data_IF_637501645580
#
_entry.id   IF_637501645580
#
_cell.length_a   1.000
_cell.length_b   1.000
_cell.length_c   1.000
_cell.angle_alpha   90.00
_cell.angle_beta   90.00
_cell.angle_gamma   90.00
#
_symmetry.space_group_name_H-M   'P 1'
#
loop_
_entity.id
_entity.type
_entity.pdbx_description
1 polymer ?
#
# COMPACT_ATOMS: atom_id res chain seq x y z
N UNK A 1 44.31 -38.30 -28.34
CA UNK A 1 44.35 -37.69 -27.46
C UNK A 1 44.32 -36.14 -27.66
N UNK A 2 43.87 -35.23 -26.85
CA UNK A 2 43.65 -34.04 -26.41
C UNK A 2 41.48 -33.50 -26.95
N UNK A 3 41.55 -33.29 -25.54
CA UNK A 3 40.41 -32.69 -24.89
C UNK A 3 40.68 -31.73 -24.05
N UNK A 4 40.80 -30.68 -25.06
CA UNK A 4 41.02 -29.41 -24.50
C UNK A 4 39.73 -28.11 -24.90
N UNK A 5 38.87 -28.11 -25.13
CA UNK A 5 37.62 -27.57 -25.30
C UNK A 5 36.69 -27.17 -24.47
N UNK A 6 36.58 -27.92 -23.27
CA UNK A 6 35.21 -28.05 -22.18
C UNK A 6 35.70 -26.78 -21.27
N UNK A 7 35.19 -26.31 -20.73
CA UNK A 7 34.74 -25.08 -20.38
C UNK A 7 35.19 -23.33 -21.01
N UNK A 8 33.69 -23.02 -21.07
CA UNK A 8 34.33 -21.46 -21.64
C UNK A 8 32.64 -21.07 -22.83
N UNK A 9 31.51 -21.72 -22.17
CA UNK A 9 29.95 -21.37 -22.98
C UNK A 9 29.49 -21.41 -21.90
N UNK A 10 29.38 -21.14 -20.95
CA UNK A 10 28.28 -20.98 -19.52
C UNK A 10 27.85 -19.83 -19.10
N UNK A 11 28.49 -19.15 -19.21
CA UNK A 11 28.23 -17.84 -17.97
C UNK A 11 27.81 -16.82 -19.01
N UNK A 12 27.27 -16.04 -20.17
CA UNK A 12 27.02 -15.30 -20.68
C UNK A 12 25.31 -15.24 -21.57
N UNK A 13 24.71 -15.74 -20.77
CA UNK A 13 23.50 -15.30 -20.90
C UNK A 13 21.96 -15.84 -20.60
N UNK A 14 22.68 -15.47 -18.93
CA UNK A 14 21.43 -15.75 -18.16
C UNK A 14 21.47 -14.06 -17.13
N UNK A 15 21.31 -13.20 -17.78
CA UNK A 15 21.19 -11.81 -17.29
C UNK A 15 20.59 -11.06 -17.63
N UNK A 16 19.62 -10.78 -18.76
CA UNK A 16 19.01 -10.25 -19.13
C UNK A 16 17.39 -10.38 -19.11
N UNK A 17 16.81 -10.97 -18.01
CA UNK A 17 15.67 -11.07 -17.51
C UNK A 17 14.77 -10.63 -16.39
N UNK A 18 15.13 -9.57 -16.42
CA UNK A 18 14.38 -8.83 -15.10
C UNK A 18 14.30 -7.78 -15.41
N UNK A 19 14.29 -7.15 -16.77
CA UNK A 19 13.66 -5.94 -17.47
C UNK A 19 12.28 -5.65 -16.31
N UNK A 20 11.81 -5.83 -14.74
CA UNK A 20 10.73 -5.14 -14.67
C UNK A 20 10.57 -3.88 -14.58
N UNK A 21 10.06 -3.42 -15.67
CA UNK A 21 9.38 -1.88 -15.34
C UNK A 21 9.10 -1.25 -14.02
N UNK A 22 9.78 -0.84 -13.18
CA UNK A 22 9.87 0.12 -11.87
C UNK A 22 9.02 1.33 -12.29
N UNK A 23 7.44 1.21 -12.26
CA UNK A 23 7.05 2.45 -12.48
C UNK A 23 8.11 3.94 -11.91
N UNK A 24 8.04 4.50 -13.46
CA UNK A 24 8.90 5.93 -12.44
C UNK A 24 8.33 5.98 -11.33
N UNK A 25 8.87 5.72 -10.29
CA UNK A 25 9.34 6.31 -8.85
C UNK A 25 9.61 7.87 -8.67
N UNK A 26 9.11 8.89 -7.86
CA UNK A 26 9.45 9.74 -7.93
C UNK A 26 10.64 10.20 -6.69
N UNK A 27 11.71 10.62 -7.66
CA UNK A 27 13.52 10.54 -7.28
C UNK A 27 12.59 11.40 -5.37
N UNK A 28 13.06 10.76 -4.37
CA UNK A 28 13.00 10.77 -3.04
C UNK A 28 11.89 10.14 -2.13
N UNK A 29 10.83 9.67 -2.85
CA UNK A 29 9.94 9.18 -2.75
C UNK A 29 9.72 7.37 -2.12
N UNK A 30 10.53 7.45 -0.84
CA UNK A 30 10.03 5.42 -0.40
C UNK A 30 8.68 5.19 -0.72
N UNK A 31 8.37 4.02 -1.31
CA UNK A 31 7.20 3.48 -0.78
C UNK A 31 6.63 3.23 0.59
N UNK A 32 5.39 3.99 1.06
CA UNK A 32 4.81 3.82 2.24
C UNK A 32 4.42 2.42 2.68
N UNK A 33 4.89 2.01 3.74
CA UNK A 33 4.84 0.60 3.95
C UNK A 33 3.51 0.16 5.34
N UNK A 34 2.14 0.08 4.89
CA UNK A 34 1.32 0.11 5.49
C UNK A 34 0.59 -1.08 5.50
N UNK A 35 -0.17 -1.75 7.11
CA UNK A 35 -0.88 -2.73 6.78
C UNK A 35 -2.10 -2.47 7.57
N UNK A 36 -3.18 -2.99 7.01
CA UNK A 36 -4.63 -2.90 7.56
C UNK A 36 -5.29 -3.85 8.61
N UNK A 37 -5.55 -3.52 9.62
CA UNK A 37 -6.35 -4.74 10.13
C UNK A 37 -7.94 -4.29 10.65
N UNK A 38 -8.83 -5.52 10.28
CA UNK A 38 -9.75 -4.79 9.98
C UNK A 38 -11.07 -5.36 10.94
N UNK A 39 -11.79 -4.63 11.56
CA UNK A 39 -13.09 -5.39 12.28
C UNK A 39 -13.92 -5.34 11.41
N UNK A 40 -14.74 -6.48 10.91
CA UNK A 40 -15.56 -6.45 9.99
C UNK A 40 -17.34 -5.85 10.36
N UNK A 41 -17.72 -5.30 9.85
CA UNK A 41 -19.17 -5.14 10.53
C UNK A 41 -19.99 -6.11 10.13
N UNK A 42 -20.88 -5.90 11.11
CA UNK A 42 -22.06 -7.28 11.70
C UNK A 42 -23.15 -6.82 10.15
N UNK A 43 -23.92 -7.64 9.51
CA UNK A 43 -24.89 -7.46 8.14
C UNK A 43 -26.10 -6.21 8.43
N UNK A 44 -25.75 -5.36 8.40
CA UNK A 44 -26.90 -4.38 8.33
C UNK A 44 -26.39 -3.20 9.10
N UNK A 45 -25.27 -3.34 9.91
CA UNK A 45 -25.12 -2.72 11.05
C UNK A 45 -23.68 -1.53 10.74
N UNK A 46 -23.32 -0.39 11.11
CA UNK A 46 -22.22 0.27 11.54
C UNK A 46 -21.25 0.07 12.73
N UNK A 47 -20.54 -0.98 12.48
CA UNK A 47 -19.87 -1.26 13.57
C UNK A 47 -18.72 -2.15 13.44
N UNK A 48 -17.93 -1.68 12.06
CA UNK A 48 -16.65 -1.90 11.32
C UNK A 48 -15.50 -0.98 11.36
N UNK A 49 -14.35 -1.30 11.43
CA UNK A 49 -13.14 -0.54 11.99
C UNK A 49 -12.19 -1.19 11.14
N UNK A 50 -11.38 0.05 10.12
CA UNK A 50 -10.45 -0.06 9.76
C UNK A 50 -9.32 0.52 10.35
N UNK A 51 -7.96 0.03 11.19
CA UNK A 51 -7.20 0.83 11.62
C UNK A 51 -5.70 0.36 10.92
N UNK A 52 -4.85 1.51 11.13
CA UNK A 52 -3.28 1.31 10.02
C UNK A 52 -2.49 1.04 10.91
N UNK A 53 -1.60 0.39 10.22
CA UNK A 53 -0.44 -0.20 10.98
C UNK A 53 0.70 -0.05 9.99
N UNK A 54 1.16 1.29 10.28
CA UNK A 54 2.47 2.00 9.42
C UNK A 54 4.15 1.20 10.07
N UNK A 55 4.89 0.86 9.15
CA UNK A 55 6.33 0.06 9.10
C UNK A 55 7.32 0.85 10.27
N UNK A 56 7.30 2.13 9.24
CA UNK A 56 8.26 2.99 10.11
C UNK A 56 7.31 4.24 10.61
N UNK A 57 7.28 3.94 12.13
CA UNK A 57 6.48 4.50 13.01
C UNK A 57 7.03 6.03 13.42
N UNK A 58 8.24 6.27 13.16
CA UNK A 58 9.03 7.44 13.30
C UNK A 58 8.49 8.81 11.80
N UNK A 59 7.57 8.35 11.78
CA UNK A 59 7.29 9.31 10.37
C UNK A 59 5.51 9.58 10.74
N UNK A 60 5.20 10.71 10.46
CA UNK A 60 3.90 11.09 10.51
C UNK A 60 3.05 11.15 8.95
N UNK A 61 2.14 10.78 8.91
CA UNK A 61 0.99 9.65 8.17
C UNK A 61 -0.02 10.83 8.28
N UNK A 62 -0.69 11.74 6.89
CA UNK A 62 -2.18 12.02 6.89
C UNK A 62 -2.84 11.06 6.31
N UNK A 63 -4.45 10.84 6.88
CA UNK A 63 -4.78 9.52 5.74
C UNK A 63 -5.83 10.45 5.57
N UNK A 64 -6.03 10.31 4.09
CA UNK A 64 -7.67 10.76 3.74
C UNK A 64 -8.61 10.12 3.11
N UNK A 65 -9.76 9.90 3.15
CA UNK A 65 -11.17 9.14 2.73
C UNK A 65 -11.59 9.82 1.62
N UNK A 66 -11.47 9.21 0.83
CA UNK A 66 -11.71 9.77 -0.82
C UNK A 66 -12.98 9.50 -1.52
N UNK A 67 -13.71 8.74 -1.00
CA UNK A 67 -14.94 7.95 -1.00
C UNK A 67 -16.03 8.32 -0.49
N UNK A 68 -16.34 8.92 0.42
CA UNK A 68 -17.46 8.77 2.00
C UNK A 68 -17.84 10.33 1.65
N UNK A 69 -17.57 11.26 1.71
CA UNK A 69 -17.67 12.90 1.38
C UNK A 69 -16.44 13.92 1.01
N UNK A 70 -17.25 15.05 0.07
CA UNK A 70 -16.08 15.67 -0.55
C UNK A 70 -15.21 15.90 0.67
N UNK A 71 -15.78 16.47 2.07
CA UNK A 71 -14.90 17.27 2.87
C UNK A 71 -13.91 16.09 3.73
N UNK A 72 -14.32 14.75 3.57
CA UNK A 72 -13.38 14.02 3.64
C UNK A 72 -11.93 14.00 3.17
N UNK A 73 -12.00 13.95 1.83
CA UNK A 73 -11.22 14.04 0.93
C UNK A 73 -10.20 15.20 1.03
N UNK A 74 -10.49 16.23 1.60
CA UNK A 74 -9.88 17.97 1.82
C UNK A 74 -9.40 17.91 3.24
N UNK A 75 -9.67 16.82 4.25
CA UNK A 75 -9.19 17.21 5.38
C UNK A 75 -8.47 15.93 6.26
N UNK A 76 -7.13 15.63 6.48
CA UNK A 76 -6.86 14.16 6.86
C UNK A 76 -7.63 13.62 8.58
N UNK A 77 -7.83 12.37 8.53
CA UNK A 77 -8.55 12.08 9.30
C UNK A 77 -7.60 12.08 10.82
N UNK A 78 -8.22 11.92 11.66
CA UNK A 78 -7.30 12.11 13.26
C UNK A 78 -7.00 10.94 14.01
N UNK A 79 -6.10 10.96 13.77
CA UNK A 79 -5.61 9.17 14.28
C UNK A 79 -5.42 8.48 13.02
N UNK A 80 -5.02 6.82 13.59
CA UNK A 80 -4.72 6.04 13.06
C UNK A 80 -6.09 4.98 12.72
N UNK A 81 -6.94 5.34 13.09
CA UNK A 81 -8.22 4.23 13.23
C UNK A 81 -9.69 4.85 12.83
N UNK A 82 -10.42 4.58 11.72
CA UNK A 82 -11.51 4.63 11.43
C UNK A 82 -12.75 3.94 12.22
N UNK A 83 -13.96 4.57 12.48
CA UNK A 83 -14.86 3.46 13.29
C UNK A 83 -16.30 3.11 12.91
N UNK A 84 -17.30 2.74 13.02
CA UNK A 84 -18.39 2.77 12.82
C UNK A 84 -18.91 2.60 11.77
N UNK A 85 -18.22 2.09 10.49
CA UNK A 85 -18.20 1.88 9.09
C UNK A 85 -19.08 0.63 8.69
N UNK A 86 -20.02 0.82 7.77
CA UNK A 86 -20.65 -0.19 7.04
C UNK A 86 -20.02 -1.04 5.99
N UNK A 87 -20.39 -2.14 5.99
CA UNK A 87 -19.57 -3.03 4.49
C UNK A 87 -19.64 -2.35 3.55
N UNK A 88 -18.72 -2.10 2.68
CA UNK A 88 -18.27 -1.66 1.35
C UNK A 88 -16.91 -1.27 1.24
N UNK A 89 -16.74 -0.44 0.09
CA UNK A 89 -15.47 -0.07 -0.12
C UNK A 89 -14.76 1.22 0.71
N UNK A 90 -13.69 1.15 1.27
CA UNK A 90 -13.47 2.33 1.28
C UNK A 90 -11.61 2.92 0.52
N UNK A 91 -11.79 4.04 -0.23
CA UNK A 91 -10.52 4.54 -0.70
C UNK A 91 -9.52 5.57 -0.19
N UNK A 92 -8.47 5.27 0.04
CA UNK A 92 -7.83 5.73 1.15
C UNK A 92 -6.42 6.75 0.13
N UNK A 93 -6.09 7.49 0.10
CA UNK A 93 -4.80 8.51 -0.28
C UNK A 93 -3.59 8.56 1.21
N UNK A 94 -2.75 8.23 1.43
CA UNK A 94 -2.02 8.49 2.29
C UNK A 94 -0.99 9.33 2.23
N UNK A 95 -0.16 10.22 2.78
CA UNK A 95 0.59 11.24 2.41
C UNK A 95 1.72 10.58 3.44
N UNK A 96 2.62 11.11 3.47
CA UNK A 96 4.08 11.07 4.17
C UNK A 96 4.50 12.53 4.57
N UNK A 97 5.57 12.66 5.53
CA UNK A 97 5.90 13.95 5.92
C UNK A 97 6.51 14.87 4.90
N UNK A 98 7.06 13.63 4.33
CA UNK A 98 7.74 14.61 2.59
C UNK A 98 7.08 14.65 1.23
N UNK A 99 5.44 14.24 2.16
CA UNK A 99 4.80 14.64 0.77
C UNK A 99 4.33 13.58 -0.06
N UNK A 100 5.12 12.20 0.15
CA UNK A 100 4.80 11.07 -0.71
C UNK A 100 3.23 10.05 -0.80
N UNK A 101 2.96 9.61 -1.88
CA UNK A 101 1.37 9.16 -1.68
C UNK A 101 1.38 7.99 -1.85
N UNK A 102 0.59 7.07 -1.31
CA UNK A 102 0.20 6.09 -1.26
C UNK A 102 -1.61 5.67 -1.11
N UNK A 103 -1.79 4.72 -2.48
CA UNK A 103 -3.37 5.09 -2.46
C UNK A 103 -4.04 3.35 -1.89
N UNK A 104 -5.02 3.27 -1.12
CA UNK A 104 -5.07 2.35 -0.27
C UNK A 104 -6.62 2.24 -1.06
N UNK A 105 -7.24 0.69 -1.00
CA UNK A 105 -8.91 0.40 -1.33
C UNK A 105 -8.93 -0.59 -0.31
N UNK A 106 -9.44 -0.32 0.74
CA UNK A 106 -10.13 -1.34 1.99
C UNK A 106 -11.27 -2.14 2.17
N UNK A 107 -11.82 -3.07 1.72
CA UNK A 107 -13.05 -3.73 1.64
C UNK A 107 -13.61 -4.22 3.20
N UNK A 108 -14.69 -3.80 3.69
CA UNK A 108 -15.23 -4.44 4.50
C UNK A 108 -16.57 -4.85 4.44
N UNK A 109 -16.75 -6.44 4.51
CA UNK A 109 -17.45 -7.35 4.34
C UNK A 109 -18.44 -7.39 5.87
N UNK A 110 -19.64 -7.40 5.42
CA UNK A 110 -20.75 -7.51 6.12
C UNK A 110 -20.57 -9.24 6.47
N UNK A 111 -20.54 -9.63 7.80
CA UNK A 111 -20.13 -10.87 8.45
C UNK A 111 -21.63 -10.81 9.53
#
# INVERSE_FOLDING_TARGET
>A
MNYTKVLLFSTLLALFLLSGKVPAQVAGCDEINVETKLSQPSTGKTNGKIEFIFREKSKTYKIYLINKDPKDAKNPMKGLEIRDLKAGFYDFVIVDDRGCTKQLTVTLKGI
#
